data_IF_079934041630
#
_entry.id   IF_079934041630
#
_cell.length_a   1.000
_cell.length_b   1.000
_cell.length_c   1.000
_cell.angle_alpha   90.00
_cell.angle_beta   90.00
_cell.angle_gamma   90.00
#
_symmetry.space_group_name_H-M   'P 1'
#
loop_
_entity.id
_entity.type
_entity.pdbx_description
1 polymer ?
#
# COMPACT_ATOMS: atom_id res chain seq x y z
N UNK A 1 73.81 -26.22 1.40
CA UNK A 1 72.79 -27.63 1.65
C UNK A 1 71.87 -27.52 1.92
N UNK A 2 70.92 -28.01 1.51
CA UNK A 2 69.35 -28.28 1.85
C UNK A 2 69.28 -29.69 3.09
N UNK A 3 68.25 -28.80 4.00
CA UNK A 3 67.41 -29.41 4.43
C UNK A 3 66.47 -28.98 5.80
N UNK A 4 65.03 -28.96 5.44
CA UNK A 4 64.24 -29.43 6.47
C UNK A 4 62.61 -29.98 5.99
N UNK A 5 62.73 -30.75 6.38
CA UNK A 5 61.61 -31.81 5.65
C UNK A 5 60.29 -31.33 6.34
N UNK A 6 59.39 -31.46 5.52
CA UNK A 6 57.81 -31.12 6.33
C UNK A 6 57.31 -32.17 7.30
N UNK A 7 56.76 -32.43 8.05
CA UNK A 7 56.16 -33.15 9.14
C UNK A 7 54.83 -32.84 8.40
N UNK A 8 53.85 -34.33 7.96
CA UNK A 8 52.59 -34.39 7.80
C UNK A 8 52.11 -35.08 9.13
N UNK A 9 51.31 -34.33 10.15
CA UNK A 9 50.58 -34.77 10.91
C UNK A 9 48.69 -34.84 10.68
N UNK A 10 48.62 -35.94 10.35
CA UNK A 10 47.12 -36.44 10.63
C UNK A 10 46.20 -35.83 11.97
N UNK A 11 45.67 -34.88 11.50
CA UNK A 11 44.39 -35.20 13.36
C UNK A 11 43.32 -35.76 12.55
N UNK A 12 42.53 -36.80 13.06
CA UNK A 12 41.58 -37.41 13.06
C UNK A 12 40.96 -36.71 14.20
N UNK A 13 39.29 -36.18 14.04
CA UNK A 13 38.34 -35.39 14.73
C UNK A 13 37.73 -36.74 15.62
N UNK A 14 37.73 -37.21 16.47
CA UNK A 14 36.95 -37.76 17.13
C UNK A 14 36.04 -37.07 18.01
N UNK A 15 34.62 -37.15 17.68
CA UNK A 15 34.17 -36.68 19.10
C UNK A 15 32.73 -37.76 19.39
N UNK A 16 32.92 -37.93 20.48
CA UNK A 16 31.87 -38.55 21.60
C UNK A 16 30.80 -38.09 21.65
N UNK A 17 29.49 -38.54 21.77
CA UNK A 17 28.41 -38.17 22.26
C UNK A 17 28.03 -38.14 23.83
N UNK A 18 27.46 -36.84 24.37
CA UNK A 18 27.10 -36.98 25.52
C UNK A 18 25.78 -36.48 25.73
N UNK A 19 24.91 -36.89 26.24
CA UNK A 19 23.69 -36.47 26.44
C UNK A 19 23.26 -35.06 26.98
N UNK A 20 22.08 -34.70 26.71
CA UNK A 20 21.20 -33.77 27.15
C UNK A 20 19.47 -33.72 27.07
N UNK A 21 18.86 -34.41 27.24
CA UNK A 21 17.28 -34.46 27.80
C UNK A 21 16.17 -33.75 26.67
N UNK A 22 15.65 -34.32 26.07
CA UNK A 22 14.39 -33.30 25.72
C UNK A 22 13.18 -33.54 26.64
N UNK A 23 12.78 -32.52 26.39
CA UNK A 23 11.27 -32.27 27.13
C UNK A 23 10.20 -32.62 26.43
N UNK A 24 9.28 -33.43 26.58
CA UNK A 24 8.20 -34.07 26.27
C UNK A 24 7.20 -33.63 26.31
N UNK A 25 6.37 -32.96 25.43
CA UNK A 25 5.27 -32.12 25.34
C UNK A 25 4.03 -32.99 25.54
N UNK A 26 2.81 -33.72 26.72
CA UNK A 26 2.23 -34.26 26.53
C UNK A 26 0.96 -33.92 26.19
N UNK A 27 0.58 -34.58 24.46
CA UNK A 27 -0.67 -34.37 23.79
C UNK A 27 -1.43 -35.15 24.77
N UNK A 28 -2.61 -34.72 25.14
CA UNK A 28 -3.51 -34.71 25.64
C UNK A 28 -4.16 -35.40 24.78
N UNK A 29 -4.68 -36.94 24.95
CA UNK A 29 -6.11 -37.06 23.67
C UNK A 29 -7.19 -37.75 24.33
N UNK A 30 -8.61 -36.74 23.97
CA UNK A 30 -9.36 -36.51 24.17
C UNK A 30 -10.08 -37.65 24.20
N UNK A 31 -10.42 -38.46 24.76
CA UNK A 31 -11.16 -40.08 24.55
C UNK A 31 -13.11 -39.53 24.33
N UNK A 32 -13.43 -39.28 23.53
CA UNK A 32 -14.99 -39.17 23.39
C UNK A 32 -15.49 -40.39 22.64
N UNK A 33 -16.54 -40.88 23.48
CA UNK A 33 -17.33 -42.35 23.10
C UNK A 33 -18.04 -41.74 21.90
N UNK A 34 -18.25 -43.33 21.29
CA UNK A 34 -18.90 -43.09 20.11
C UNK A 34 -20.52 -43.27 20.88
N UNK A 35 -21.63 -42.59 20.38
CA UNK A 35 -23.00 -42.72 20.42
C UNK A 35 -23.63 -42.79 19.09
N UNK A 36 -23.46 -44.24 18.46
CA UNK A 36 -24.42 -43.90 17.43
C UNK A 36 -25.79 -43.89 17.52
N UNK A 37 -26.08 -42.25 17.15
CA UNK A 37 -27.38 -42.07 16.78
C UNK A 37 -27.74 -41.69 15.29
N UNK A 38 -28.27 -43.15 14.33
CA UNK A 38 -29.32 -42.68 13.16
C UNK A 38 -30.08 -42.06 12.86
N UNK A 39 -30.41 -40.75 12.55
CA UNK A 39 -31.31 -40.49 12.46
C UNK A 39 -31.80 -40.81 10.99
N UNK A 40 -32.84 -41.76 10.54
CA UNK A 40 -33.21 -41.82 9.61
C UNK A 40 -34.45 -40.64 9.25
N UNK A 41 -34.55 -39.98 8.01
CA UNK A 41 -35.40 -39.00 7.66
C UNK A 41 -36.21 -40.24 6.62
N UNK A 42 -37.46 -40.73 6.94
CA UNK A 42 -38.73 -40.87 5.63
C UNK A 42 -39.07 -39.63 5.02
N UNK A 43 -38.87 -39.18 4.05
CA UNK A 43 -39.85 -38.61 3.15
C UNK A 43 -41.31 -39.22 2.99
N UNK A 44 -41.78 -38.62 2.91
CA UNK A 44 -43.61 -39.73 2.33
C UNK A 44 -43.78 -38.72 1.28
N UNK A 45 -43.69 -38.53 0.39
CA UNK A 45 -44.23 -38.14 -1.02
C UNK A 45 -45.82 -38.77 -0.91
N UNK A 46 -46.62 -38.18 -0.77
CA UNK A 46 -48.06 -38.06 -0.87
C UNK A 46 -48.40 -37.26 -2.26
N UNK A 47 -49.23 -37.74 -3.27
CA UNK A 47 -49.40 -37.13 -4.68
C UNK A 47 -50.66 -36.58 -4.56
N UNK A 48 -50.73 -35.92 -5.71
CA UNK A 48 -51.97 -34.68 -6.22
C UNK A 48 -53.24 -35.50 -6.30
N UNK A 49 -54.79 -34.65 -5.73
CA UNK A 49 -55.79 -35.45 -6.39
C UNK A 49 -56.75 -33.72 -6.66
N UNK A 50 -57.56 -33.10 -7.44
CA UNK A 50 -58.37 -32.22 -8.15
C UNK A 50 -59.50 -32.44 -7.46
N UNK A 51 -60.39 -31.29 -7.24
CA UNK A 51 -62.14 -30.78 -7.27
C UNK A 51 -62.67 -30.44 -6.21
N UNK A 52 -63.40 -29.89 -6.32
CA UNK A 52 -63.64 -28.91 -6.76
C UNK A 52 -64.77 -28.16 -6.20
N UNK A 53 -65.02 -26.55 -6.16
CA UNK A 53 -66.10 -25.68 -5.93
C UNK A 53 -67.19 -25.81 -4.79
N UNK A 54 -67.10 -24.42 -4.27
CA UNK A 54 -68.14 -23.76 -3.23
C UNK A 54 -68.84 -23.92 -2.11
N UNK A 55 -68.46 -23.08 -1.58
CA UNK A 55 -69.29 -22.93 0.25
C UNK A 55 -69.17 -22.56 0.98
N UNK A 56 -69.29 -21.17 1.36
CA UNK A 56 -68.77 -20.09 2.19
C UNK A 56 -68.73 -20.71 4.05
N UNK A 57 -67.39 -20.90 4.18
CA UNK A 57 -66.91 -20.79 5.51
C UNK A 57 -66.56 -20.21 6.09
N UNK A 58 -66.39 -18.69 6.12
CA UNK A 58 -64.94 -18.14 7.02
C UNK A 58 -64.27 -19.07 8.40
N UNK A 59 -63.07 -19.48 7.79
CA UNK A 59 -62.65 -19.99 9.17
C UNK A 59 -61.31 -19.04 9.87
N UNK A 60 -61.65 -19.08 11.14
CA UNK A 60 -60.91 -17.73 11.76
C UNK A 60 -59.20 -18.41 12.28
N UNK A 61 -58.70 -19.16 11.34
CA UNK A 61 -57.26 -19.54 10.96
C UNK A 61 -56.33 -19.53 10.07
N UNK A 62 -56.72 -18.33 9.17
CA UNK A 62 -55.84 -17.86 7.89
C UNK A 62 -55.40 -16.22 8.16
N UNK A 63 -55.65 -15.97 9.82
CA UNK A 63 -55.05 -14.41 9.97
C UNK A 63 -54.16 -14.53 10.56
N UNK A 64 -53.12 -15.96 10.48
CA UNK A 64 -51.50 -15.39 10.92
C UNK A 64 -50.66 -16.28 10.17
N UNK A 65 -50.31 -16.14 8.76
CA UNK A 65 -49.54 -16.41 8.01
C UNK A 65 -49.14 -15.17 6.68
N UNK A 66 -49.39 -14.07 7.42
CA UNK A 66 -48.84 -12.93 6.20
C UNK A 66 -48.40 -11.79 6.68
N UNK A 67 -47.40 -12.10 7.76
CA UNK A 67 -46.52 -11.39 8.27
C UNK A 67 -45.02 -11.53 8.30
N UNK A 68 -44.62 -12.49 7.41
CA UNK A 68 -43.48 -12.75 6.98
C UNK A 68 -42.85 -12.44 5.27
N UNK A 69 -42.98 -11.49 5.01
CA UNK A 69 -42.58 -11.51 3.14
C UNK A 69 -42.08 -9.74 3.04
N UNK A 70 -41.23 -9.63 2.50
CA UNK A 70 -40.84 -8.26 2.24
C UNK A 70 -39.87 -7.12 2.96
N UNK A 71 -38.89 -7.81 3.82
CA UNK A 71 -37.14 -6.75 3.57
C UNK A 71 -35.98 -7.56 3.44
N UNK A 72 -36.27 -7.52 2.12
CA UNK A 72 -35.07 -8.21 1.37
C UNK A 72 -34.55 -7.43 0.27
N UNK A 73 -33.59 -6.31 -0.17
CA UNK A 73 -33.08 -5.94 -1.10
C UNK A 73 -32.94 -4.57 -0.49
N UNK A 74 -31.79 -3.81 0.23
CA UNK A 74 -31.08 -3.26 0.69
C UNK A 74 -29.83 -2.92 0.99
N UNK A 75 -29.30 -4.11 1.37
CA UNK A 75 -27.62 -3.79 2.04
C UNK A 75 -26.66 -4.50 0.68
N UNK A 76 -26.12 -2.89 0.15
CA UNK A 76 -24.93 -2.89 -0.76
C UNK A 76 -23.85 -3.17 0.23
N UNK A 77 -23.79 -4.33 0.75
CA UNK A 77 -22.87 -4.68 2.04
C UNK A 77 -21.24 -5.00 1.16
N UNK A 78 -20.58 -3.56 1.37
CA UNK A 78 -19.04 -3.79 0.96
C UNK A 78 -18.43 -5.09 1.18
N UNK A 79 -17.60 -5.67 0.45
CA UNK A 79 -17.30 -6.79 1.16
C UNK A 79 -15.45 -7.03 1.61
N UNK A 80 -15.47 -6.12 2.62
CA UNK A 80 -14.45 -5.47 3.08
C UNK A 80 -14.14 -5.80 4.69
N UNK A 81 -15.00 -6.41 5.09
CA UNK A 81 -14.73 -7.21 6.54
C UNK A 81 -14.78 -8.48 6.90
N UNK A 82 -13.95 -8.88 7.24
CA UNK A 82 -13.51 -10.13 7.44
C UNK A 82 -14.14 -10.43 9.13
N UNK A 83 -15.57 -10.51 9.42
CA UNK A 83 -16.36 -10.39 10.42
C UNK A 83 -15.94 -11.66 11.40
N UNK A 84 -15.77 -11.59 12.88
CA UNK A 84 -15.40 -12.39 13.86
C UNK A 84 -16.40 -13.79 13.72
N UNK A 85 -16.09 -14.64 12.96
CA UNK A 85 -17.25 -16.25 12.59
C UNK A 85 -17.64 -15.90 11.44
N UNK A 86 -16.64 -15.26 10.57
CA UNK A 86 -16.78 -15.64 8.72
C UNK A 86 -15.78 -16.88 8.75
N UNK A 87 -16.36 -17.24 7.66
CA UNK A 87 -15.75 -19.06 7.18
C UNK A 87 -14.63 -18.66 6.30
N UNK A 88 -13.61 -18.95 6.28
CA UNK A 88 -12.34 -18.95 5.72
C UNK A 88 -12.51 -19.66 4.02
N UNK A 89 -12.41 -18.92 3.53
CA UNK A 89 -12.13 -18.36 1.87
C UNK A 89 -11.56 -19.67 1.65
N UNK A 90 -11.55 -20.62 1.55
CA UNK A 90 -11.52 -21.95 0.87
C UNK A 90 -11.93 -22.26 -0.73
N UNK A 91 -11.23 -22.10 -1.39
CA UNK A 91 -11.52 -22.42 -2.92
C UNK A 91 -11.92 -20.97 -3.36
N UNK A 92 -11.53 -20.20 -2.48
CA UNK A 92 -11.98 -18.62 -3.02
C UNK A 92 -11.41 -18.02 -4.17
N UNK A 93 -12.03 -17.42 -5.37
CA UNK A 93 -11.25 -16.53 -6.13
C UNK A 93 -10.19 -15.67 -5.82
N UNK A 94 -9.28 -15.64 -6.16
CA UNK A 94 -7.70 -14.87 -6.13
C UNK A 94 -8.72 -13.72 -5.83
N UNK A 95 -8.22 -12.51 -5.29
CA UNK A 95 -8.43 -11.21 -5.47
C UNK A 95 -7.72 -10.42 -6.19
N UNK A 96 -8.24 -10.03 -7.36
CA UNK A 96 -7.76 -9.15 -7.87
C UNK A 96 -7.70 -7.91 -7.96
N UNK A 97 -7.13 -6.84 -8.64
CA UNK A 97 -6.75 -5.11 -8.32
C UNK A 97 -6.22 -5.45 -6.62
N UNK A 98 -5.21 -5.78 -6.15
CA UNK A 98 -4.77 -5.25 -4.24
C UNK A 98 -3.50 -4.79 -4.72
N UNK A 99 -3.40 -4.06 -6.01
CA UNK A 99 -1.65 -3.58 -6.24
C UNK A 99 -1.72 -2.19 -5.67
N UNK A 100 -3.27 -1.51 -5.36
CA UNK A 100 -3.15 -0.12 -4.88
C UNK A 100 -4.62 0.06 -4.29
N UNK A 101 -4.16 1.08 -2.66
CA UNK A 101 -5.27 1.19 -1.94
C UNK A 101 -5.52 2.50 -2.22
N UNK A 102 -7.46 2.81 -2.19
CA UNK A 102 -7.41 4.25 -2.06
C UNK A 102 -7.74 4.60 -0.82
N UNK A 103 -6.97 6.05 -0.71
CA UNK A 103 -6.65 6.46 0.16
C UNK A 103 -7.45 8.10 0.15
N UNK A 104 -8.37 8.38 1.02
CA UNK A 104 -8.69 9.64 1.25
C UNK A 104 -8.49 10.29 2.29
N UNK A 105 -7.53 11.23 2.07
CA UNK A 105 -7.39 12.26 2.80
C UNK A 105 -7.93 13.39 3.02
N UNK A 106 -7.75 14.88 4.17
CA UNK A 106 -8.41 16.05 4.36
C UNK A 106 -8.56 16.95 2.86
N UNK A 107 -9.20 16.93 1.96
CA UNK A 107 -9.35 17.38 0.87
C UNK A 107 -8.61 17.15 -0.23
N UNK A 108 -8.28 15.36 -0.36
CA UNK A 108 -7.66 14.87 -1.46
C UNK A 108 -7.64 13.39 -1.61
N UNK A 109 -7.98 12.89 -2.32
CA UNK A 109 -7.45 11.45 -3.06
C UNK A 109 -6.40 11.27 -3.62
N UNK A 110 -5.65 9.25 -3.09
CA UNK A 110 -4.83 9.01 -4.16
C UNK A 110 -4.71 7.83 -3.45
N UNK A 111 -3.92 7.25 -4.68
CA UNK A 111 -3.97 5.59 -5.03
C UNK A 111 -2.78 5.30 -4.22
N UNK A 112 -1.98 4.52 -3.17
CA UNK A 112 -0.94 4.37 -2.32
C UNK A 112 -0.88 2.97 -2.79
N UNK A 113 0.60 2.58 -3.37
CA UNK A 113 0.88 1.06 -3.40
C UNK A 113 0.45 0.62 -2.08
N UNK A 114 -0.46 -0.71 -2.31
CA UNK A 114 -0.78 -1.64 -1.40
C UNK A 114 0.47 -2.24 -0.40
N UNK A 115 1.55 -2.49 -1.15
CA UNK A 115 2.45 -2.99 -0.50
C UNK A 115 3.34 -1.92 0.64
N UNK A 116 3.39 -0.41 0.39
CA UNK A 116 3.61 0.12 1.64
C UNK A 116 3.18 0.38 3.07
N UNK A 117 4.00 1.31 3.66
CA UNK A 117 3.46 1.49 4.92
C UNK A 117 3.27 2.44 5.53
N UNK A 118 2.40 3.17 6.59
CA UNK A 118 2.30 4.44 6.64
C UNK A 118 3.60 4.27 7.59
N UNK A 119 3.93 5.50 7.47
CA UNK A 119 5.67 6.11 8.24
C UNK A 119 5.55 7.40 9.23
N UNK A 120 5.71 7.72 10.40
CA UNK A 120 5.51 8.80 11.52
C UNK A 120 6.55 9.52 11.20
N UNK A 121 7.34 9.48 10.28
CA UNK A 121 8.61 10.40 9.94
C UNK A 121 7.84 11.72 9.27
N UNK A 122 7.91 13.31 9.92
CA UNK A 122 7.70 14.26 9.53
C UNK A 122 8.81 15.13 8.81
N UNK A 123 9.26 15.04 7.68
CA UNK A 123 10.19 15.98 6.34
C UNK A 123 10.04 16.70 6.53
N UNK A 124 8.54 17.49 6.04
CA UNK A 124 8.12 18.69 5.21
C UNK A 124 7.08 19.57 6.23
N UNK A 125 7.26 20.78 6.22
CA UNK A 125 5.94 21.61 7.09
C UNK A 125 4.79 21.12 6.69
N UNK A 126 3.79 20.83 6.83
CA UNK A 126 2.28 20.94 6.32
C UNK A 126 2.35 19.60 5.99
N UNK A 127 3.40 18.67 6.16
CA UNK A 127 2.86 17.12 5.77
C UNK A 127 1.90 16.57 6.68
N UNK A 128 1.15 15.94 5.79
CA UNK A 128 -0.12 15.08 6.51
C UNK A 128 0.22 13.81 6.29
N UNK A 129 0.51 13.39 5.53
CA UNK A 129 0.77 11.84 4.82
C UNK A 129 2.12 11.44 4.44
N UNK A 130 2.41 10.29 5.13
CA UNK A 130 3.80 9.53 4.75
C UNK A 130 3.69 8.07 4.78
N UNK A 131 4.24 7.25 3.26
CA UNK A 131 3.71 5.83 2.69
C UNK A 131 5.25 5.38 2.66
N UNK A 132 5.99 4.81 2.85
CA UNK A 132 7.20 4.12 2.47
C UNK A 132 7.39 2.70 1.93
N UNK A 133 8.02 2.46 1.05
CA UNK A 133 8.19 0.76 0.98
C UNK A 133 8.70 0.26 1.82
N UNK A 134 8.02 -1.07 2.20
CA UNK A 134 8.65 -2.25 3.61
C UNK A 134 9.92 -2.53 3.64
N UNK A 135 10.18 -2.53 1.68
CA UNK A 135 11.99 -2.85 2.21
C UNK A 135 12.72 -1.76 1.72
N UNK A 136 12.34 -0.34 1.64
CA UNK A 136 13.26 0.76 1.22
C UNK A 136 12.34 2.08 1.64
N UNK A 137 13.67 2.81 2.57
CA UNK A 137 12.42 4.10 3.38
C UNK A 137 12.53 5.40 2.23
N UNK A 138 14.00 4.69 1.18
CA UNK A 138 13.98 5.78 -0.19
C UNK A 138 12.76 6.15 -0.80
N UNK A 139 12.52 5.17 -1.13
CA UNK A 139 10.83 4.79 -1.90
C UNK A 139 9.32 5.17 -1.10
N UNK A 140 9.47 6.59 -1.22
CA UNK A 140 8.03 6.47 -0.21
C UNK A 140 7.30 7.86 -1.22
N UNK A 141 5.74 8.27 -0.88
CA UNK A 141 5.13 8.90 -1.02
C UNK A 141 4.99 9.99 0.62
N UNK A 142 4.66 11.23 -0.15
CA UNK A 142 4.71 12.12 0.89
C UNK A 142 3.48 13.43 0.72
N UNK A 143 2.24 13.51 1.10
CA UNK A 143 1.41 14.52 0.72
C UNK A 143 1.45 15.61 1.85
N UNK A 144 1.92 17.20 1.59
CA UNK A 144 1.94 18.40 2.18
C UNK A 144 0.53 19.06 1.92
N UNK A 145 -0.18 19.62 2.80
CA UNK A 145 -0.85 21.05 2.89
C UNK A 145 -0.50 22.22 3.46
N UNK A 146 0.18 23.29 2.75
CA UNK A 146 0.35 24.59 3.80
C UNK A 146 -0.54 25.82 2.85
N UNK A 147 -0.47 26.60 3.78
CA UNK A 147 -1.55 27.79 3.13
C UNK A 147 -0.71 28.64 2.58
N UNK A 148 -1.73 29.01 1.44
CA UNK A 148 -0.68 30.23 0.63
C UNK A 148 -2.07 30.89 0.07
N UNK A 149 -1.89 32.15 -0.53
CA UNK A 149 -2.54 33.61 -0.94
C UNK A 149 -2.59 33.82 -2.30
N UNK A 150 -2.06 32.20 -3.28
CA UNK A 150 -2.44 32.15 -4.38
C UNK A 150 -3.62 31.77 -4.85
N UNK A 151 -4.34 32.32 -5.69
CA UNK A 151 -5.84 31.55 -6.56
C UNK A 151 -5.96 30.35 -6.90
N UNK A 152 -4.85 30.12 -7.76
CA UNK A 152 -4.31 28.99 -8.71
C UNK A 152 -2.59 28.70 -8.00
N UNK A 153 -2.23 27.51 -9.19
CA UNK A 153 -1.16 27.22 -9.04
C UNK A 153 -0.53 27.69 -10.30
N UNK A 154 -0.98 28.31 -11.48
CA UNK A 154 -0.45 28.89 -12.27
C UNK A 154 0.47 30.38 -12.08
N UNK A 155 -0.46 30.67 -11.02
CA UNK A 155 0.46 32.47 -10.27
C UNK A 155 0.93 32.35 -9.50
N UNK A 156 2.17 31.00 -9.47
CA UNK A 156 3.57 30.62 -9.11
C UNK A 156 4.75 30.57 -10.24
N UNK A 157 3.88 30.50 -11.50
CA UNK A 157 4.80 30.91 -12.55
C UNK A 157 4.99 29.57 -13.28
N UNK A 158 5.68 29.29 -14.14
CA UNK A 158 6.22 27.94 -14.75
C UNK A 158 6.32 26.87 -14.01
N UNK A 159 6.26 25.46 -14.22
CA UNK A 159 6.65 24.25 -12.70
C UNK A 159 7.89 24.51 -12.93
N UNK A 160 9.16 24.65 -13.79
CA UNK A 160 10.43 24.81 -12.99
C UNK A 160 10.48 26.42 -11.93
N UNK A 161 9.70 26.99 -12.29
CA UNK A 161 10.30 28.45 -11.35
C UNK A 161 9.24 28.37 -9.93
N UNK A 162 7.75 27.11 -10.03
CA UNK A 162 7.20 27.08 -8.76
C UNK A 162 8.19 25.48 -7.82
N UNK A 163 8.85 24.95 -8.71
CA UNK A 163 10.41 23.99 -8.39
C UNK A 163 11.50 24.94 -7.44
N UNK A 164 11.94 26.09 -7.89
CA UNK A 164 12.55 26.55 -7.10
C UNK A 164 12.06 27.32 -6.18
N UNK A 165 10.54 27.49 -5.82
CA UNK A 165 10.05 27.95 -4.46
C UNK A 165 9.71 26.52 -3.42
N UNK A 166 10.22 25.64 -3.96
CA UNK A 166 9.26 24.32 -3.08
C UNK A 166 11.08 23.55 -2.90
N UNK A 167 11.74 23.83 -3.40
CA UNK A 167 13.03 23.44 -3.32
C UNK A 167 14.06 22.55 -2.43
N UNK A 168 12.87 22.72 -1.20
CA UNK A 168 13.10 22.03 0.26
C UNK A 168 12.54 20.59 0.21
N UNK A 169 11.73 20.35 -0.81
CA UNK A 169 11.23 18.98 -1.29
C UNK A 169 12.63 17.99 -1.72
N UNK A 170 13.53 18.46 -2.72
CA UNK A 170 14.61 17.66 -2.95
C UNK A 170 15.80 17.70 -2.25
N UNK A 171 15.80 18.16 -0.88
CA UNK A 171 16.82 18.40 0.13
C UNK A 171 17.36 19.43 0.42
N UNK A 172 18.04 19.66 1.35
CA UNK A 172 19.16 20.36 1.79
C UNK A 172 20.23 20.19 1.54
N UNK A 173 21.75 20.35 0.75
CA UNK A 173 22.87 20.01 1.20
C UNK A 173 23.23 20.21 2.52
N UNK A 174 23.61 19.36 3.42
CA UNK A 174 24.21 19.55 4.79
C UNK A 174 25.66 19.95 4.83
N UNK A 175 26.46 19.42 3.50
CA UNK A 175 28.21 19.39 3.73
C UNK A 175 28.20 21.09 3.15
N UNK A 176 29.01 21.75 3.64
CA UNK A 176 29.26 23.06 3.47
C UNK A 176 30.68 23.23 2.68
N UNK A 177 31.32 22.42 2.75
CA UNK A 177 32.78 22.40 2.07
C UNK A 177 32.98 22.45 0.73
N UNK A 178 34.27 22.89 0.31
CA UNK A 178 35.03 23.21 -0.99
C UNK A 178 35.23 21.78 -1.17
N UNK A 179 34.49 20.44 -1.91
CA UNK A 179 34.57 19.67 -2.93
C UNK A 179 35.11 20.06 -4.58
N UNK A 180 36.27 19.70 -5.08
CA UNK A 180 36.56 19.74 -6.61
C UNK A 180 36.56 17.98 -7.05
N UNK A 181 36.40 17.14 -6.58
CA UNK A 181 36.76 15.75 -6.63
C UNK A 181 35.96 15.00 -7.03
N UNK A 182 34.31 15.65 -7.13
CA UNK A 182 33.23 14.69 -7.09
C UNK A 182 33.02 14.81 -8.97
N UNK A 183 32.95 13.61 -9.69
CA UNK A 183 32.91 13.32 -11.22
C UNK A 183 31.93 13.53 -11.76
N UNK A 184 31.53 14.48 -11.87
CA UNK A 184 30.12 15.18 -12.95
C UNK A 184 29.48 15.76 -11.97
N UNK A 185 30.01 16.76 -11.07
CA UNK A 185 29.07 17.96 -10.42
C UNK A 185 30.15 19.00 -10.90
N UNK A 186 29.41 20.29 -10.25
CA UNK A 186 29.91 21.16 -10.06
C UNK A 186 31.21 21.48 -9.05
N UNK A 187 31.74 22.11 -9.19
CA UNK A 187 32.66 22.38 -7.54
C UNK A 187 31.90 22.73 -6.41
N UNK A 188 32.13 22.33 -5.64
CA UNK A 188 31.50 22.29 -4.20
C UNK A 188 30.25 21.72 -4.23
N UNK A 189 29.39 21.15 -5.34
CA UNK A 189 28.03 20.73 -5.11
C UNK A 189 28.53 18.78 -5.28
N UNK A 190 27.61 18.21 -3.83
CA UNK A 190 27.40 17.61 -3.39
C UNK A 190 26.16 16.50 -4.10
N UNK A 191 25.46 17.38 -4.68
CA UNK A 191 23.98 17.03 -4.87
C UNK A 191 22.93 18.23 -6.21
N UNK A 192 23.10 17.18 -7.63
CA UNK A 192 22.71 17.62 -8.55
C UNK A 192 21.05 17.71 -8.52
N UNK A 193 20.05 18.13 -8.78
CA UNK A 193 18.55 18.08 -9.42
C UNK A 193 18.21 18.35 -11.19
N UNK A 194 18.05 17.43 -11.63
CA UNK A 194 17.93 17.87 -12.93
C UNK A 194 16.13 17.41 -13.36
N UNK A 195 15.67 18.47 -13.77
CA UNK A 195 14.39 18.45 -14.63
C UNK A 195 14.03 17.85 -16.03
N UNK A 196 13.53 16.43 -15.34
CA UNK A 196 13.41 15.30 -16.67
C UNK A 196 12.21 15.88 -17.38
N UNK A 197 11.26 15.96 -16.92
CA UNK A 197 9.40 16.30 -17.66
C UNK A 197 9.14 17.42 -16.90
N UNK A 198 8.23 18.18 -17.40
CA UNK A 198 7.76 18.91 -16.34
C UNK A 198 5.99 19.22 -17.78
N UNK A 199 4.75 19.23 -16.58
CA UNK A 199 3.97 19.22 -17.59
C UNK A 199 2.79 19.94 -16.66
N UNK A 200 2.11 20.74 -17.66
CA UNK A 200 0.75 21.33 -16.66
C UNK A 200 -0.45 20.83 -17.43
N UNK A 201 -1.39 20.31 -16.22
CA UNK A 201 -2.93 19.76 -16.55
C UNK A 201 -3.57 20.15 -16.02
N UNK A 202 -4.99 20.61 -16.59
CA UNK A 202 -6.44 20.82 -15.62
C UNK A 202 -7.17 19.66 -16.37
N UNK A 203 -7.41 19.47 -14.73
CA UNK A 203 -8.08 17.95 -13.87
C UNK A 203 -8.82 18.68 -13.06
N UNK A 204 -10.48 17.89 -13.77
CA UNK A 204 -12.07 18.12 -12.52
C UNK A 204 -11.53 20.10 -12.14
N UNK A 205 -11.46 20.60 -13.54
CA UNK A 205 -11.28 22.55 -13.61
C UNK A 205 -10.29 23.30 -12.53
N UNK A 206 -9.14 21.96 -11.99
CA UNK A 206 -8.18 22.54 -11.62
C UNK A 206 -6.92 22.56 -11.98
N UNK A 207 -5.89 23.62 -11.96
CA UNK A 207 -4.74 23.43 -12.74
C UNK A 207 -3.91 22.89 -11.87
N UNK A 208 -3.39 21.47 -12.26
CA UNK A 208 -2.02 20.76 -11.70
C UNK A 208 -0.59 21.20 -12.34
N UNK A 209 0.34 21.10 -11.43
CA UNK A 209 1.99 20.84 -12.08
C UNK A 209 2.36 19.55 -11.98
N UNK A 210 2.81 18.81 -13.06
CA UNK A 210 3.51 17.56 -12.62
C UNK A 210 5.05 18.07 -13.34
N UNK A 211 6.00 17.49 -12.35
CA UNK A 211 7.09 17.85 -12.16
C UNK A 211 7.96 16.57 -12.21
N UNK A 212 9.11 16.13 -12.88
CA UNK A 212 10.07 14.92 -13.09
C UNK A 212 11.23 15.03 -12.64
N UNK A 213 11.41 15.15 -11.29
CA UNK A 213 12.94 15.55 -11.03
C UNK A 213 14.19 14.07 -10.80
N UNK A 214 14.89 14.07 -11.27
CA UNK A 214 16.13 13.12 -11.22
C UNK A 214 17.00 14.05 -10.41
N UNK A 215 17.38 13.42 -9.32
CA UNK A 215 18.41 13.93 -7.97
C UNK A 215 19.17 13.26 -7.35
N UNK A 216 20.81 13.72 -8.10
CA UNK A 216 21.88 12.55 -8.14
C UNK A 216 22.76 13.35 -7.26
N UNK A 217 23.01 12.27 -6.07
CA UNK A 217 24.43 12.75 -5.02
C UNK A 217 25.79 12.16 -5.23
N UNK A 218 26.72 12.60 -4.94
CA UNK A 218 28.51 12.94 -4.81
C UNK A 218 28.57 11.03 -4.70
N UNK A 219 28.00 10.58 -3.59
CA UNK A 219 27.99 9.08 -2.95
C UNK A 219 27.59 8.37 -4.19
N UNK A 220 26.89 8.61 -5.14
CA UNK A 220 26.23 7.70 -6.14
C UNK A 220 24.77 6.75 -5.31
N UNK A 221 24.08 7.23 -4.30
CA UNK A 221 23.36 6.13 -3.64
C UNK A 221 22.06 6.16 -4.55
N UNK A 222 21.73 4.85 -4.30
CA UNK A 222 21.04 4.34 -5.84
C UNK A 222 21.25 4.65 -6.81
N UNK A 223 21.91 5.37 -7.30
CA UNK A 223 21.98 5.50 -8.84
C UNK A 223 21.18 7.50 -9.04
N UNK A 224 20.97 7.51 -8.00
CA UNK A 224 19.87 8.82 -8.22
C UNK A 224 18.24 8.41 -7.65
N UNK A 225 17.85 9.59 -7.45
CA UNK A 225 16.45 9.23 -7.25
C UNK A 225 15.51 10.05 -7.51
N UNK A 226 14.65 9.61 -8.67
CA UNK A 226 13.60 10.05 -9.15
C UNK A 226 12.24 10.36 -8.40
N UNK A 227 12.10 11.68 -8.10
CA UNK A 227 11.15 12.40 -7.43
C UNK A 227 9.82 12.95 -8.45
N UNK A 228 8.72 12.57 -8.53
CA UNK A 228 7.49 13.00 -9.35
C UNK A 228 6.90 13.94 -8.31
N UNK A 229 6.37 15.07 -8.89
CA UNK A 229 5.96 16.20 -7.76
C UNK A 229 4.30 16.18 -8.28
N UNK A 230 3.14 16.70 -7.79
CA UNK A 230 1.83 16.85 -8.19
C UNK A 230 1.57 17.76 -7.26
N UNK A 231 1.43 19.46 -8.25
CA UNK A 231 1.60 20.55 -6.99
C UNK A 231 -0.29 21.09 -7.03
N UNK A 232 -1.11 21.46 -6.81
CA UNK A 232 -2.12 22.23 -7.22
C UNK A 232 -2.83 23.15 -5.84
N UNK A 233 -3.37 23.95 -5.99
CA UNK A 233 -3.96 24.89 -5.14
C UNK A 233 -5.47 24.96 -4.95
N UNK A 234 -5.97 24.85 -3.87
CA UNK A 234 -7.51 24.70 -3.64
C UNK A 234 -7.54 25.25 -2.44
N UNK A 235 -9.01 26.61 -2.22
CA UNK A 235 -9.65 27.13 -0.67
C UNK A 235 -8.04 27.68 -0.44
N UNK A 236 -6.71 28.59 -1.08
CA UNK A 236 -6.03 28.94 -0.41
C UNK A 236 -5.26 28.03 0.12
N UNK A 237 -5.60 26.83 -0.18
CA UNK A 237 -4.42 25.72 0.46
C UNK A 237 -2.85 25.05 -0.91
N UNK A 238 -2.05 25.03 -0.75
CA UNK A 238 -1.78 24.69 -1.69
C UNK A 238 -1.28 23.17 -1.39
N UNK A 239 -1.56 22.20 -2.58
CA UNK A 239 -1.54 20.55 -2.04
C UNK A 239 -0.29 20.32 -2.47
N UNK A 240 0.59 19.56 -2.40
CA UNK A 240 1.77 18.94 -2.88
C UNK A 240 1.75 17.33 -2.66
N UNK A 241 2.10 16.70 -2.86
CA UNK A 241 2.40 15.29 -3.58
C UNK A 241 3.73 14.99 -4.15
N UNK A 242 4.37 14.55 -3.09
CA UNK A 242 5.95 13.73 -3.72
C UNK A 242 5.94 12.64 -3.68
N UNK A 243 6.06 12.04 -4.37
CA UNK A 243 6.43 10.09 -4.58
C UNK A 243 7.46 10.37 -5.21
N UNK A 244 8.51 9.16 -4.90
CA UNK A 244 10.17 9.22 -5.04
C UNK A 244 10.25 7.91 -5.08
N UNK A 245 11.58 6.98 -5.77
CA UNK A 245 12.19 6.31 -5.51
C UNK A 245 13.68 6.01 -5.89
N UNK A 246 14.45 5.39 -5.68
CA UNK A 246 15.62 5.38 -6.06
C UNK A 246 15.88 4.65 -7.58
N UNK A 247 16.92 4.96 -8.33
CA UNK A 247 17.11 4.29 -9.89
C UNK A 247 16.86 2.85 -9.77
N UNK A 248 17.78 2.52 -9.02
CA UNK A 248 17.82 0.98 -8.54
C UNK A 248 16.67 0.19 -8.65
N UNK A 249 15.75 0.92 -8.28
CA UNK A 249 14.01 0.51 -7.55
C UNK A 249 13.22 0.82 -9.00
N UNK A 250 13.44 1.85 -9.10
CA UNK A 250 12.69 2.53 -10.37
C UNK A 250 12.60 1.57 -11.46
N UNK A 251 13.35 1.25 -11.92
CA UNK A 251 13.86 0.19 -13.37
C UNK A 251 13.35 -1.04 -12.80
N UNK A 252 13.25 -1.25 -11.67
CA UNK A 252 12.92 -3.14 -11.47
C UNK A 252 11.50 -2.97 -10.61
N UNK A 253 10.19 -1.87 -11.45
CA UNK A 253 8.88 -1.72 -11.42
C UNK A 253 8.58 -1.13 -10.12
N UNK A 254 9.46 -0.17 -9.46
CA UNK A 254 8.80 1.02 -8.57
C UNK A 254 7.88 2.12 -9.25
N UNK A 255 8.86 2.45 -10.55
CA UNK A 255 8.40 3.19 -11.53
C UNK A 255 7.01 3.12 -11.48
N UNK A 256 6.24 1.67 -11.87
CA UNK A 256 4.71 1.76 -12.14
C UNK A 256 4.16 2.32 -11.36
N UNK A 257 4.27 1.98 -9.68
CA UNK A 257 3.67 2.57 -8.07
C UNK A 257 4.14 3.90 -8.42
N UNK A 258 5.58 4.44 -8.30
CA UNK A 258 5.18 6.18 -7.96
C UNK A 258 4.70 6.84 -8.96
N UNK A 259 4.37 6.69 -10.39
CA UNK A 259 3.93 7.05 -11.63
C UNK A 259 2.12 7.11 -11.18
N UNK A 260 1.67 6.07 -11.17
CA UNK A 260 0.35 6.11 -11.24
C UNK A 260 -0.06 6.55 -9.58
N UNK A 261 0.69 6.71 -8.43
CA UNK A 261 0.30 7.50 -7.24
C UNK A 261 0.23 8.79 -7.59
N UNK A 262 1.39 9.34 -8.58
CA UNK A 262 1.69 10.78 -8.88
C UNK A 262 0.18 10.78 -9.73
N UNK A 263 -0.09 10.05 -10.43
CA UNK A 263 -1.34 10.48 -11.71
C UNK A 263 -2.22 10.59 -10.64
N UNK A 264 -2.52 9.58 -10.12
CA UNK A 264 -3.96 9.21 -9.16
C UNK A 264 -4.36 10.50 -8.09
N UNK A 265 -3.13 11.13 -8.15
CA UNK A 265 -3.34 12.22 -6.93
C UNK A 265 -4.34 13.64 -7.39
N UNK A 266 -5.43 13.45 -6.87
CA UNK A 266 -6.48 14.79 -6.96
C UNK A 266 -7.22 15.69 -5.77
N UNK A 267 -7.61 16.54 -5.93
CA UNK A 267 -7.93 17.43 -4.75
C UNK A 267 -9.60 17.84 -4.95
N UNK A 268 -10.45 17.65 -3.59
CA UNK A 268 -12.07 17.42 -4.21
C UNK A 268 -12.63 18.62 -3.68
#
# INVERSE_FOLDING_TARGET
MASTACFLHHHALTTAASARSSSSSQRQVVNINKHNQVVICRAQKQAAGQEEESGANVSRRLALTVLIGAAALGSKVSPADAAYGESANVFGKPKSNTDFLPYVGKGFKLSIPAKWNPSKEVEYPGQVLRYEDNFDTTTNVAVTITPTDKKSIGDYGPPEGFLTQVDYLLGKQAYFGKTDSEGGFDSGAVATANILESSSQVVDGKQYYYISVLTRTADGDEGGKHQLITATVKDGKLYILKAQAGDKRWFKGARKFVENTASSFSVA
#
